data_IF_597308308488
#
_entry.id   IF_597308308488
#
_cell.length_a   1.000
_cell.length_b   1.000
_cell.length_c   1.000
_cell.angle_alpha   90.00
_cell.angle_beta   90.00
_cell.angle_gamma   90.00
#
_symmetry.space_group_name_H-M   'P 1'
#
loop_
_entity.id
_entity.type
_entity.pdbx_description
1 polymer ?
#
# COMPACT_ATOMS: atom_id res chain seq x y z
N UNK A 1 -11.35 -30.95 -1.02
CA UNK A 1 -10.88 -29.84 -0.97
C UNK A 1 -9.43 -29.73 -1.13
N UNK A 2 -9.47 -28.71 -1.99
CA UNK A 2 -7.96 -28.84 -2.32
C UNK A 2 -7.50 -28.10 -1.78
N UNK A 3 -6.25 -28.28 -0.80
CA UNK A 3 -5.57 -27.50 0.51
C UNK A 3 -5.62 -25.88 -0.18
N UNK A 4 -5.99 -25.30 0.26
CA UNK A 4 -5.45 -24.03 -0.40
C UNK A 4 -4.19 -23.56 0.48
N UNK A 5 -3.03 -23.48 -0.56
CA UNK A 5 -1.90 -22.97 -0.36
C UNK A 5 -1.79 -21.63 0.52
N UNK A 6 -0.86 -21.90 1.82
CA UNK A 6 -0.43 -20.76 2.81
C UNK A 6 0.70 -20.49 1.95
N UNK A 7 1.08 -19.14 1.34
CA UNK A 7 2.79 -18.70 1.19
C UNK A 7 3.45 -17.79 2.51
N UNK A 8 4.32 -18.56 2.11
CA UNK A 8 5.58 -17.90 3.04
C UNK A 8 6.11 -16.82 2.94
N UNK A 9 6.58 -16.24 4.00
CA UNK A 9 6.69 -14.34 4.18
C UNK A 9 7.82 -14.05 2.86
N UNK A 10 8.41 -15.55 2.55
CA UNK A 10 9.88 -14.79 1.67
C UNK A 10 8.98 -14.63 0.33
N UNK A 11 7.71 -15.63 0.06
CA UNK A 11 7.25 -15.93 -1.31
C UNK A 11 6.28 -14.44 -1.38
N UNK A 12 5.50 -14.11 -0.61
CA UNK A 12 5.18 -12.97 -0.11
C UNK A 12 5.66 -11.29 -0.56
N UNK A 13 6.86 -11.36 0.27
CA UNK A 13 7.82 -10.33 0.50
C UNK A 13 8.19 -10.51 -1.46
N UNK A 14 8.54 -11.52 -1.83
CA UNK A 14 9.28 -11.26 -3.38
C UNK A 14 8.28 -11.06 -4.51
N UNK A 15 6.84 -11.39 -4.05
CA UNK A 15 6.11 -10.57 -4.58
C UNK A 15 5.71 -9.08 -4.75
N UNK A 16 5.46 -9.18 -3.40
CA UNK A 16 5.46 -7.54 -3.54
C UNK A 16 6.65 -6.92 -3.66
N UNK A 17 7.70 -7.00 -3.44
CA UNK A 17 9.34 -6.01 -4.18
C UNK A 17 8.74 -5.88 -5.85
N UNK A 18 8.60 -7.18 -6.31
CA UNK A 18 7.99 -7.25 -7.74
C UNK A 18 7.09 -6.23 -8.36
N UNK A 19 5.90 -6.10 -7.56
CA UNK A 19 5.24 -5.48 -7.89
C UNK A 19 5.86 -3.77 -7.37
N UNK A 20 6.26 -3.15 -6.59
CA UNK A 20 7.10 -2.17 -6.33
C UNK A 20 7.89 -1.96 -7.17
N UNK A 21 9.01 -2.65 -7.95
CA UNK A 21 9.69 -2.41 -9.54
C UNK A 21 9.19 -2.42 -10.47
N UNK A 22 8.17 -2.76 -10.33
CA UNK A 22 7.31 -3.02 -12.07
C UNK A 22 6.55 -2.19 -12.18
N UNK A 23 5.20 -1.55 -10.92
CA UNK A 23 3.99 -0.96 -11.17
C UNK A 23 4.32 0.08 -10.52
N UNK A 24 4.76 0.18 -9.41
CA UNK A 24 5.67 1.67 -8.72
C UNK A 24 5.42 2.61 -9.37
N UNK A 25 4.88 3.74 -9.87
CA UNK A 25 4.70 5.21 -10.32
C UNK A 25 5.06 6.18 -9.25
N UNK A 26 5.47 7.66 -9.38
CA UNK A 26 5.82 8.66 -8.53
C UNK A 26 4.36 8.87 -7.90
N UNK A 27 3.02 8.86 -8.28
CA UNK A 27 1.33 8.53 -7.77
C UNK A 27 0.62 7.66 -7.73
N UNK A 28 1.42 6.36 -7.65
CA UNK A 28 0.33 5.29 -7.14
C UNK A 28 1.16 4.11 -7.58
N UNK A 29 0.02 3.33 -8.56
CA UNK A 29 0.78 1.65 -8.87
C UNK A 29 0.02 1.96 -10.25
N UNK A 30 0.12 1.59 -11.63
CA UNK A 30 -0.34 0.51 -12.37
C UNK A 30 -1.09 -0.57 -12.03
N UNK A 31 -2.00 -1.25 -12.69
CA UNK A 31 -2.43 -2.26 -12.57
C UNK A 31 -1.72 -3.76 -13.69
N UNK A 32 -1.27 -2.89 -14.38
CA UNK A 32 -0.65 -4.06 -15.24
C UNK A 32 0.67 -2.75 -16.63
N UNK A 33 1.43 -3.32 -16.89
CA UNK A 33 2.13 -2.45 -17.87
C UNK A 33 1.62 -2.09 -18.75
N UNK A 34 1.99 -0.45 -19.17
CA UNK A 34 0.79 -0.16 -20.17
C UNK A 34 -0.58 0.19 -19.64
N UNK A 35 -0.64 0.20 -18.80
CA UNK A 35 -2.02 0.70 -18.07
C UNK A 35 -2.78 2.33 -18.27
N UNK A 36 -3.05 2.84 -19.70
CA UNK A 36 -3.09 3.47 -20.67
C UNK A 36 -4.71 4.20 -19.49
N UNK A 37 -5.23 3.67 -19.18
CA UNK A 37 -6.67 4.38 -18.53
C UNK A 37 -6.78 5.61 -18.25
N UNK A 38 -7.49 6.09 -18.83
CA UNK A 38 -7.95 7.94 -18.21
C UNK A 38 -9.01 8.39 -17.00
N UNK A 39 -9.64 6.67 -16.56
CA UNK A 39 -10.96 7.40 -15.98
C UNK A 39 -12.34 6.95 -16.91
N UNK A 40 -11.91 6.88 -18.06
CA UNK A 40 -13.55 6.80 -19.23
C UNK A 40 -12.94 5.66 -20.43
N UNK A 41 -11.50 5.88 -20.81
CA UNK A 41 -11.37 5.19 -21.63
C UNK A 41 -9.98 4.77 -22.00
N UNK A 42 -8.98 4.11 -23.07
CA UNK A 42 -7.97 3.87 -22.85
C UNK A 42 -7.28 4.69 -24.14
N UNK A 43 -6.05 5.63 -23.56
CA UNK A 43 -5.44 6.94 -24.10
C UNK A 43 -4.09 5.96 -24.93
N UNK A 44 -4.37 5.69 -26.54
CA UNK A 44 -2.98 5.35 -27.11
C UNK A 44 -2.42 6.63 -27.33
N UNK A 45 -2.68 7.94 -27.51
CA UNK A 45 -2.15 8.99 -27.35
C UNK A 45 -0.60 9.44 -26.23
N UNK A 46 -0.81 8.79 -25.04
CA UNK A 46 -0.15 9.26 -23.90
C UNK A 46 1.02 7.95 -24.17
N UNK A 47 1.94 8.25 -24.14
CA UNK A 47 3.20 7.18 -24.48
C UNK A 47 3.49 7.37 -22.75
N UNK A 48 4.17 6.31 -22.05
CA UNK A 48 4.47 5.82 -20.75
C UNK A 48 4.10 6.43 -19.36
N UNK A 49 2.78 7.00 -19.89
CA UNK A 49 2.16 7.66 -18.47
C UNK A 49 0.89 6.56 -18.18
N UNK A 50 1.01 5.66 -18.05
CA UNK A 50 0.39 4.46 -17.17
C UNK A 50 -0.66 5.11 -15.59
N UNK A 51 -2.04 5.00 -15.89
CA UNK A 51 -2.62 5.41 -14.44
C UNK A 51 -1.98 4.68 -13.22
N UNK A 52 -2.64 5.78 -12.43
CA UNK A 52 -1.42 5.83 -10.86
C UNK A 52 -2.52 5.27 -9.65
N UNK A 53 -3.21 4.06 -10.07
CA UNK A 53 -4.10 3.86 -8.92
C UNK A 53 -3.71 3.72 -7.60
N UNK A 54 -4.60 4.35 -6.89
CA UNK A 54 -4.32 5.04 -5.08
C UNK A 54 -4.78 3.96 -4.16
N UNK A 55 -5.24 2.78 -4.93
CA UNK A 55 -5.97 2.17 -3.88
C UNK A 55 -4.54 0.99 -3.62
N UNK A 56 -3.77 0.88 -4.22
CA UNK A 56 -2.43 -0.86 -4.37
C UNK A 56 -1.57 -0.16 -3.18
N UNK A 57 -1.27 1.18 -2.98
CA UNK A 57 -0.60 1.20 -1.60
C UNK A 57 -0.88 0.88 -0.07
N UNK A 58 -2.07 1.22 -0.27
CA UNK A 58 -3.18 0.66 1.05
C UNK A 58 -2.88 -0.76 1.48
N UNK A 59 -3.11 -1.35 -0.10
CA UNK A 59 -3.21 -2.80 0.33
C UNK A 59 -1.56 -3.34 0.24
N UNK A 60 -0.68 -2.46 -0.37
CA UNK A 60 0.71 -3.35 0.02
C UNK A 60 0.94 -2.86 1.64
N UNK A 61 0.21 -1.87 2.17
CA UNK A 61 0.60 -1.58 3.76
C UNK A 61 -0.57 -2.62 4.68
N UNK A 62 -0.84 -3.26 4.01
CA UNK A 62 -1.57 -4.25 4.80
C UNK A 62 -0.40 -5.66 4.72
N UNK A 63 0.29 -5.76 3.29
CA UNK A 63 0.63 -7.33 3.35
C UNK A 63 2.27 -6.92 4.16
N UNK A 64 2.77 -5.61 3.87
CA UNK A 64 4.11 -5.25 4.52
C UNK A 64 3.97 -5.35 6.14
N UNK A 65 2.50 -4.83 6.58
CA UNK A 65 2.07 -5.35 7.95
C UNK A 65 2.14 -6.86 8.69
N UNK A 66 1.47 -7.16 7.40
CA UNK A 66 1.67 -9.40 7.81
C UNK A 66 2.81 -9.23 7.84
N UNK A 67 3.53 -9.37 6.76
CA UNK A 67 5.13 -9.95 6.71
C UNK A 67 5.82 -9.11 8.19
N UNK A 68 5.75 -8.17 8.66
CA UNK A 68 6.46 -8.14 10.14
C UNK A 68 5.59 -8.30 11.10
N UNK A 69 4.39 -9.01 11.21
CA UNK A 69 3.90 -9.70 12.25
C UNK A 69 4.22 -11.20 12.19
N UNK A 70 4.52 -11.44 11.07
CA UNK A 70 4.81 -13.04 10.98
C UNK A 70 6.65 -13.04 11.11
N UNK A 71 7.13 -12.26 10.71
CA UNK A 71 9.08 -12.61 11.07
C UNK A 71 9.19 -11.61 12.00
N UNK A 72 8.66 -10.31 12.68
CA UNK A 72 9.16 -9.12 13.08
C UNK A 72 10.53 -8.62 12.72
N UNK A 73 10.51 -8.83 11.28
CA UNK A 73 11.26 -8.02 11.13
C UNK A 73 11.35 -6.47 10.70
N UNK A 74 12.02 -5.65 11.24
CA UNK A 74 11.64 -3.68 10.97
C UNK A 74 11.70 -3.52 9.36
N UNK A 75 12.69 -4.19 8.57
CA UNK A 75 12.50 -3.74 7.08
C UNK A 75 10.79 -3.50 7.03
N UNK A 76 10.01 -4.74 6.99
CA UNK A 76 8.60 -4.77 6.94
C UNK A 76 7.82 -3.54 7.38
N UNK A 77 7.92 -3.22 8.54
CA UNK A 77 7.35 -2.76 8.96
C UNK A 77 7.77 -0.79 8.48
N UNK A 78 9.11 -0.86 8.24
CA UNK A 78 9.41 0.72 7.51
C UNK A 78 8.60 0.54 5.93
N UNK A 79 8.78 -0.41 5.32
CA UNK A 79 7.54 -0.71 4.20
C UNK A 79 6.09 -0.77 4.06
N UNK A 80 5.46 -1.11 5.77
CA UNK A 80 4.27 -0.44 5.82
C UNK A 80 3.97 0.61 5.72
N UNK A 81 4.68 1.55 6.79
CA UNK A 81 4.57 3.35 7.06
C UNK A 81 4.82 3.74 5.45
N UNK A 82 5.80 3.44 4.60
CA UNK A 82 5.67 3.73 3.71
C UNK A 82 4.49 3.90 2.67
N UNK A 83 4.23 2.93 2.48
CA UNK A 83 2.59 2.47 1.80
C UNK A 83 1.66 3.05 2.40
N UNK A 84 1.43 3.11 3.67
CA UNK A 84 0.53 4.03 4.12
C UNK A 84 0.55 5.07 4.49
N UNK A 85 1.67 5.65 3.91
CA UNK A 85 1.90 7.53 4.19
C UNK A 85 1.35 7.43 2.88
N UNK A 86 2.16 6.98 1.78
CA UNK A 86 1.67 7.08 0.14
C UNK A 86 -0.04 7.24 0.09
N UNK A 87 -0.26 6.03 0.72
CA UNK A 87 -2.30 6.25 1.12
C UNK A 87 -2.93 6.90 1.56
N UNK A 88 -2.39 7.60 2.66
CA UNK A 88 -2.63 8.71 2.81
C UNK A 88 -2.50 10.16 2.07
N UNK A 89 -1.02 10.38 1.52
CA UNK A 89 -1.10 11.42 0.66
C UNK A 89 -2.11 11.32 -0.71
N UNK A 90 -2.77 10.60 -1.04
CA UNK A 90 -3.60 10.91 -1.84
C UNK A 90 -5.39 10.99 -1.48
N UNK A 91 -5.43 10.83 0.16
CA UNK A 91 -6.77 11.83 0.44
C UNK A 91 -6.65 13.22 -0.29
N UNK A 92 -7.94 13.61 -0.02
CA UNK A 92 -8.12 15.01 -0.91
C UNK A 92 -8.62 15.35 0.76
N UNK A 93 -8.84 17.31 0.28
CA UNK A 93 -9.66 18.39 1.19
C UNK A 93 -10.67 17.75 1.93
N UNK A 94 -11.99 16.31 0.44
CA UNK A 94 -12.95 16.18 1.71
C UNK A 94 -12.71 14.72 2.38
N UNK A 95 -11.74 14.37 2.45
CA UNK A 95 -11.53 13.19 3.25
C UNK A 95 -11.49 12.00 2.14
N UNK A 96 -12.12 12.02 0.81
CA UNK A 96 -12.24 10.93 -0.10
C UNK A 96 -10.46 10.64 -0.95
N UNK A 97 -10.56 9.46 -0.93
CA UNK A 97 -9.36 8.80 -1.92
C UNK A 97 -9.83 8.16 -3.69
N UNK A 98 -9.25 9.25 -4.52
CA UNK A 98 -9.61 8.77 -5.93
C UNK A 98 -9.37 7.54 -6.54
N UNK A 99 -9.68 6.97 -7.51
CA UNK A 99 -9.37 5.79 -7.83
C UNK A 99 -8.16 5.61 -8.51
N UNK A 100 -7.93 6.42 -8.96
CA UNK A 100 -6.19 7.01 -9.55
C UNK A 100 -6.12 8.53 -10.30
N UNK A 101 -4.75 8.85 -10.13
CA UNK A 101 -4.29 10.01 -10.70
C UNK A 101 -3.96 9.43 -12.26
N UNK A 102 -4.80 10.65 -13.41
CA UNK A 102 -4.65 10.33 -14.62
C UNK A 102 -3.83 11.62 -15.65
N UNK A 103 -3.58 11.39 -16.52
CA UNK A 103 -3.07 12.87 -17.26
C UNK A 103 -3.97 13.52 -17.89
N UNK A 104 -4.45 14.57 -17.78
CA UNK A 104 -5.55 15.55 -18.00
C UNK A 104 -5.36 15.48 -19.62
N UNK A 105 -6.34 15.74 -20.35
CA UNK A 105 -6.28 15.82 -21.80
C UNK A 105 -5.48 16.85 -22.55
N UNK A 106 -6.10 18.07 -21.57
CA UNK A 106 -5.72 19.72 -21.97
C UNK A 106 -4.36 20.16 -21.43
N UNK A 107 -4.43 19.92 -20.37
CA UNK A 107 -3.18 20.71 -19.86
C UNK A 107 -1.69 19.79 -19.71
N UNK A 108 -2.05 18.28 -19.83
CA UNK A 108 -1.31 17.17 -20.03
C UNK A 108 -0.62 16.82 -18.49
N UNK A 109 -1.08 17.46 -17.65
CA UNK A 109 -0.95 17.32 -15.81
C UNK A 109 -1.32 16.00 -15.39
N UNK A 110 -0.95 15.62 -13.80
CA UNK A 110 -1.46 14.75 -13.10
C UNK A 110 -2.59 14.94 -12.88
N UNK A 111 -3.72 14.63 -12.72
CA UNK A 111 -5.14 15.19 -12.00
C UNK A 111 -5.88 13.40 -11.60
N UNK A 112 -6.43 14.12 -10.12
CA UNK A 112 -7.13 13.00 -9.84
C UNK A 112 -8.58 12.84 -10.32
N UNK A 113 -8.70 11.77 -11.08
CA UNK A 113 -10.12 10.92 -11.77
C UNK A 113 -11.48 11.30 -11.34
N UNK A 114 -12.37 11.24 -11.93
CA UNK A 114 -13.54 12.25 -11.33
C UNK A 114 -14.25 10.57 -10.46
N UNK A 115 -13.63 9.28 -10.36
CA UNK A 115 -14.23 8.21 -9.51
C UNK A 115 -14.03 8.58 -8.05
N UNK A 116 -14.94 9.59 -7.67
CA UNK A 116 -14.44 9.42 -6.34
C UNK A 116 -15.85 9.62 -5.37
N UNK A 117 -16.01 9.52 -4.26
CA UNK A 117 -15.18 7.98 -3.66
C UNK A 117 -15.28 6.89 -4.37
N UNK A 118 -14.11 6.43 -4.20
CA UNK A 118 -13.92 4.64 -4.98
C UNK A 118 -14.19 4.19 -3.49
N UNK A 119 -15.26 3.15 -3.14
CA UNK A 119 -15.65 2.31 -2.43
C UNK A 119 -13.99 1.13 -2.07
N UNK A 120 -14.15 0.91 -3.15
CA UNK A 120 -12.79 -0.13 -2.83
C UNK A 120 -11.50 0.79 -2.41
N UNK A 121 -11.21 1.83 -3.20
CA UNK A 121 -9.89 2.46 -2.59
C UNK A 121 -10.07 3.06 -0.98
N UNK A 122 -11.41 3.45 -0.79
CA UNK A 122 -11.88 3.61 0.66
C UNK A 122 -11.53 2.50 1.94
N UNK A 123 -12.28 1.17 1.36
CA UNK A 123 -12.29 0.46 2.15
C UNK A 123 -10.55 -0.01 2.03
N UNK A 124 -9.71 -0.26 1.26
CA UNK A 124 -8.50 -0.49 1.08
C UNK A 124 -7.53 0.30 1.96
N UNK A 125 -7.66 1.71 2.32
CA UNK A 125 -7.57 2.70 3.38
C UNK A 125 -7.96 2.41 4.91
N UNK A 126 -9.22 2.23 5.12
CA UNK A 126 -9.90 1.29 6.56
C UNK A 126 -8.71 0.36 6.43
N UNK A 127 -9.15 -0.56 5.62
CA UNK A 127 -8.03 -1.84 6.14
C UNK A 127 -6.16 -1.74 6.46
N UNK A 128 -6.11 -0.59 5.70
CA UNK A 128 -4.29 -0.37 6.41
C UNK A 128 -4.52 0.58 7.48
N UNK A 129 -5.17 1.30 7.94
CA UNK A 129 -5.55 1.94 9.47
C UNK A 129 -5.49 0.66 9.99
N UNK A 130 -6.24 -0.13 10.10
CA UNK A 130 -6.41 -1.42 11.03
C UNK A 130 -5.25 -2.31 10.93
N UNK A 131 -4.61 -2.40 9.90
CA UNK A 131 -3.07 -3.15 9.90
C UNK A 131 -1.90 -2.30 10.17
N UNK A 132 -2.21 -1.25 10.56
CA UNK A 132 -1.26 -0.61 10.73
C UNK A 132 -1.21 -0.88 12.82
N UNK A 133 -2.60 -0.66 13.00
CA UNK A 133 -3.12 -0.41 14.81
C UNK A 133 -3.04 -1.85 15.31
N UNK A 134 -2.99 -3.03 14.32
CA UNK A 134 -1.69 -4.49 14.74
C UNK A 134 -0.62 -4.27 15.13
N UNK A 135 0.15 -4.01 14.12
CA UNK A 135 1.66 -3.59 13.99
C UNK A 135 2.02 -2.96 15.27
N UNK A 136 1.58 -1.64 15.13
CA UNK A 136 1.83 -0.81 16.69
C UNK A 136 1.59 -1.62 17.81
N UNK A 137 0.96 -2.49 18.17
CA UNK A 137 0.64 -2.95 19.30
C UNK A 137 1.78 -4.20 19.41
N UNK A 138 2.28 -4.95 18.47
CA UNK A 138 2.98 -5.89 19.28
C UNK A 138 4.67 -5.55 18.97
N UNK A 139 4.74 -3.77 18.45
CA UNK A 139 6.09 -3.03 18.94
C UNK A 139 5.48 -2.43 20.46
N UNK A 140 4.60 -2.52 20.93
CA UNK A 140 4.56 -2.18 22.49
C UNK A 140 4.75 -3.48 23.26
N UNK A 141 4.39 -4.54 22.67
CA UNK A 141 4.50 -6.00 23.57
C UNK A 141 6.46 -5.98 23.24
N UNK A 142 6.84 -6.11 22.51
CA UNK A 142 8.42 -6.72 22.35
C UNK A 142 9.56 -5.15 23.48
N UNK A 143 8.66 -3.89 23.51
CA UNK A 143 9.10 -3.07 24.10
C UNK A 143 9.29 -3.68 25.78
N UNK A 144 8.00 -3.62 25.94
CA UNK A 144 7.40 -4.02 27.58
C UNK A 144 8.17 -5.43 27.56
N UNK A 145 8.24 -6.41 26.97
CA UNK A 145 9.26 -8.18 27.29
C UNK A 145 10.83 -7.16 27.82
N UNK A 146 10.96 -6.46 26.39
CA UNK A 146 12.63 -5.87 26.89
C UNK A 146 12.62 -5.60 28.31
N UNK A 147 12.23 -4.76 28.82
CA UNK A 147 12.05 -3.91 30.08
C UNK A 147 11.99 -4.82 30.95
N UNK A 148 11.24 -5.60 30.89
CA UNK A 148 10.98 -7.07 32.16
C UNK A 148 12.49 -7.67 32.05
N UNK A 149 12.44 -8.16 31.12
CA UNK A 149 14.10 -8.98 30.92
C UNK A 149 15.45 -8.12 31.27
N UNK A 150 15.05 -7.03 31.26
CA UNK A 150 16.33 -6.08 32.03
C UNK A 150 16.24 -5.81 33.21
N UNK A 151 15.05 -5.77 34.34
CA UNK A 151 14.76 -5.63 35.34
C UNK A 151 14.95 -6.60 35.96
N UNK A 152 14.68 -8.45 35.52
CA UNK A 152 15.07 -9.12 36.64
C UNK A 152 16.21 -9.72 35.97
N UNK A 153 16.84 -9.24 35.02
CA UNK A 153 18.31 -10.24 34.92
C UNK A 153 19.60 -9.69 35.52
N UNK A 154 19.17 -8.63 36.71
CA UNK A 154 20.60 -7.97 37.30
C UNK A 154 20.68 -8.75 38.43
N UNK A 155 21.33 -9.86 38.70
CA UNK A 155 21.41 -10.45 39.36
C UNK A 155 22.34 -11.70 39.73
#
# INVERSE_FOLDING_TARGET
MKHLRIFTAAEVAALASRLESNLMGANGFARYPGDIWDGREDRKDIKGKEAQWCHVSPLLACVYGDLYRRTGDKAYFDRQVFHFNRGIAHIDSDFLLPEAYIVDKQSGKWVADANKPLAWGQSALLLSIDSMKQSLSLGKDKAKNKEDKQAHGGG
#
